data_IF_759880790321
#
_entry.id   IF_759880790321
#
_cell.length_a   1.000
_cell.length_b   1.000
_cell.length_c   1.000
_cell.angle_alpha   90.00
_cell.angle_beta   90.00
_cell.angle_gamma   90.00
#
_symmetry.space_group_name_H-M   'P 1'
#
loop_
_entity.id
_entity.type
_entity.pdbx_description
1 polymer ?
#
# COMPACT_ATOMS: atom_id res chain seq x y z
N UNK A 1 20.04 -1.68 -0.66
CA UNK A 1 18.97 -1.19 -0.66
C UNK A 1 18.88 -0.99 1.54
N UNK A 2 18.99 -0.14 1.73
CA UNK A 2 19.02 -0.16 3.24
C UNK A 2 17.62 0.05 4.48
N UNK A 3 17.20 -1.33 5.30
CA UNK A 3 16.06 -1.43 6.02
C UNK A 3 16.54 -0.54 7.38
N UNK A 4 16.24 0.25 7.82
CA UNK A 4 16.22 0.92 9.12
C UNK A 4 14.97 0.47 10.22
N UNK A 5 14.77 0.65 11.11
CA UNK A 5 13.81 0.34 12.08
C UNK A 5 13.77 1.56 12.98
N UNK A 6 12.26 1.56 13.31
CA UNK A 6 12.37 2.51 14.60
C UNK A 6 10.80 2.21 15.14
N UNK A 7 10.40 3.33 16.25
CA UNK A 7 9.37 2.95 17.27
C UNK A 7 8.68 3.98 17.17
N UNK A 8 7.19 3.77 16.96
CA UNK A 8 6.54 4.82 17.09
C UNK A 8 5.60 5.22 18.35
N UNK A 9 4.96 6.23 18.31
CA UNK A 9 4.09 6.76 19.08
C UNK A 9 2.84 6.30 18.83
N UNK A 10 2.49 6.22 17.72
CA UNK A 10 1.20 5.80 17.27
C UNK A 10 1.35 5.04 16.14
N UNK A 11 0.48 4.00 15.35
CA UNK A 11 0.57 3.63 14.10
C UNK A 11 -0.60 3.66 13.21
N UNK A 12 -2.26 4.78 14.30
CA UNK A 12 -3.09 4.90 13.81
C UNK A 12 -3.59 6.16 13.45
N UNK A 13 -3.31 7.14 12.54
CA UNK A 13 -4.20 8.80 12.47
C UNK A 13 -5.31 8.92 12.44
N UNK A 14 -6.13 9.83 12.99
CA UNK A 14 -7.14 10.21 12.19
C UNK A 14 -7.06 10.86 11.09
N UNK A 15 -7.39 10.97 10.06
CA UNK A 15 -7.58 11.46 8.63
C UNK A 15 -8.73 12.67 8.55
N UNK A 16 -7.72 14.06 7.77
CA UNK A 16 -8.86 15.37 7.07
C UNK A 16 -8.70 15.18 5.85
N UNK A 17 -9.38 15.97 5.24
CA UNK A 17 -9.40 16.57 4.19
C UNK A 17 -9.68 15.51 3.44
N UNK A 18 -9.23 14.99 1.97
CA UNK A 18 -10.09 14.14 1.20
C UNK A 18 -10.00 12.79 1.28
N UNK A 19 -8.99 12.44 2.49
CA UNK A 19 -9.14 10.79 2.91
C UNK A 19 -10.42 10.53 3.57
N UNK A 20 -10.62 12.03 4.78
CA UNK A 20 -12.35 12.35 4.95
C UNK A 20 -13.15 12.01 4.80
N UNK A 21 -13.05 13.14 3.57
CA UNK A 21 -14.44 12.93 2.39
C UNK A 21 -14.18 11.62 1.82
N UNK A 22 -13.66 11.03 1.73
CA UNK A 22 -13.69 9.54 0.87
C UNK A 22 -14.32 8.27 2.26
N UNK A 23 -14.58 9.48 2.81
CA UNK A 23 -15.29 8.18 4.39
C UNK A 23 -14.24 7.41 5.18
N UNK A 24 -12.69 7.42 5.11
CA UNK A 24 -12.14 7.26 6.09
C UNK A 24 -11.91 7.65 6.93
N UNK A 25 -11.70 6.88 8.43
CA UNK A 25 -11.50 7.54 10.27
C UNK A 25 -9.81 8.07 10.25
N UNK A 26 -8.94 6.90 9.30
CA UNK A 26 -8.04 6.64 10.33
C UNK A 26 -7.42 6.12 9.02
N UNK A 27 -5.70 6.76 8.82
CA UNK A 27 -4.70 6.04 7.75
C UNK A 27 -3.80 5.22 8.73
N UNK A 28 -2.95 4.17 8.33
CA UNK A 28 -1.94 3.18 9.06
C UNK A 28 -0.80 3.47 7.61
N UNK A 29 0.08 3.83 8.13
CA UNK A 29 1.25 4.05 7.32
C UNK A 29 2.64 3.12 8.09
N UNK A 30 2.66 1.90 7.55
CA UNK A 30 3.73 1.11 8.20
C UNK A 30 4.92 1.66 8.14
N UNK A 31 5.43 2.54 7.44
CA UNK A 31 7.37 2.57 7.18
C UNK A 31 7.04 3.94 6.90
N UNK A 32 8.59 4.36 7.30
CA UNK A 32 8.71 6.31 6.49
C UNK A 32 9.56 5.88 4.90
N UNK A 33 9.63 6.18 4.10
CA UNK A 33 10.18 6.28 2.62
C UNK A 33 10.02 5.39 2.11
N UNK A 34 10.34 5.32 0.88
CA UNK A 34 9.10 3.33 -0.31
C UNK A 34 10.45 3.35 -1.07
N UNK A 35 10.43 1.54 -0.50
CA UNK A 35 11.90 1.23 -1.40
C UNK A 35 11.83 1.02 -3.15
N UNK A 36 10.45 1.29 -3.29
CA UNK A 36 10.32 1.35 -4.85
C UNK A 36 10.46 2.90 -4.95
N UNK A 37 10.98 3.32 -4.71
CA UNK A 37 11.90 4.77 -5.57
C UNK A 37 11.09 5.50 -6.34
N UNK A 38 10.31 5.49 -6.70
CA UNK A 38 9.08 5.95 -7.61
C UNK A 38 9.43 7.37 -8.12
N UNK A 39 10.11 7.95 -9.06
CA UNK A 39 10.48 9.17 -9.24
C UNK A 39 8.81 10.03 -9.50
N UNK A 40 8.06 10.12 -9.48
CA UNK A 40 6.61 10.75 -9.98
C UNK A 40 6.36 10.98 -7.98
N UNK A 41 6.39 10.28 -7.40
CA UNK A 41 6.00 10.54 -6.15
C UNK A 41 5.87 11.27 -5.29
N UNK A 42 4.73 11.87 -5.09
CA UNK A 42 4.93 12.95 -4.24
C UNK A 42 5.03 13.09 -2.73
N UNK A 43 5.41 11.83 -2.13
CA UNK A 43 5.83 12.21 -0.73
C UNK A 43 7.26 12.70 -0.21
N UNK A 44 8.43 12.96 -1.34
CA UNK A 44 8.83 13.53 -1.17
C UNK A 44 8.67 15.20 -0.94
N UNK A 45 7.85 15.60 -1.92
CA UNK A 45 7.40 16.86 -2.13
C UNK A 45 6.71 17.70 -0.38
N UNK A 46 6.00 16.40 -0.17
CA UNK A 46 5.50 16.78 1.58
C UNK A 46 6.60 16.59 2.71
N UNK A 47 7.58 16.19 2.50
CA UNK A 47 8.44 16.67 3.64
C UNK A 47 8.00 15.87 5.06
N UNK A 48 8.46 16.78 5.99
CA UNK A 48 7.60 16.32 7.23
C UNK A 48 6.14 15.76 7.25
N UNK A 49 4.97 16.58 6.23
CA UNK A 49 4.08 15.48 6.43
C UNK A 49 3.72 14.77 5.26
N UNK A 50 4.81 14.24 4.61
CA UNK A 50 5.70 13.16 4.17
C UNK A 50 6.16 11.68 5.10
N UNK A 51 6.33 12.16 6.63
CA UNK A 51 6.59 11.27 7.66
C UNK A 51 8.24 11.15 7.20
N UNK A 52 8.64 12.17 6.41
CA UNK A 52 10.30 12.22 5.90
C UNK A 52 10.74 13.02 7.56
N UNK A 53 11.92 12.73 7.16
CA UNK A 53 12.92 13.73 8.17
C UNK A 53 13.67 14.86 8.05
N UNK A 54 14.56 16.01 8.00
CA UNK A 54 14.75 16.78 6.94
C UNK A 54 15.88 16.48 5.99
N UNK A 55 16.36 15.27 6.82
CA UNK A 55 18.19 14.52 6.21
C UNK A 55 17.71 13.50 5.06
N UNK A 56 16.28 13.26 5.02
CA UNK A 56 15.67 12.29 4.17
C UNK A 56 15.46 12.45 2.79
N UNK A 57 15.29 14.01 2.82
CA UNK A 57 13.89 14.13 1.64
C UNK A 57 14.53 14.35 0.23
N UNK A 58 16.08 14.37 0.27
CA UNK A 58 16.45 14.19 -1.22
C UNK A 58 17.28 12.35 -0.88
N UNK A 59 16.63 11.10 -0.44
CA UNK A 59 16.74 9.75 -0.44
C UNK A 59 15.63 8.86 -0.55
N UNK A 60 15.04 9.64 -1.22
CA UNK A 60 13.64 8.68 -2.00
C UNK A 60 13.92 7.36 -2.30
N UNK A 61 13.56 6.50 -1.90
CA UNK A 61 14.18 4.86 -2.46
C UNK A 61 14.96 4.27 -2.06
N UNK A 62 15.63 5.26 -1.40
CA UNK A 62 17.52 4.01 -1.43
C UNK A 62 17.48 3.70 -0.26
N UNK A 63 16.53 3.91 1.12
CA UNK A 63 16.32 2.99 2.11
C UNK A 63 14.89 2.88 2.23
N UNK A 64 14.50 2.15 3.31
CA UNK A 64 12.89 2.61 4.45
C UNK A 64 13.08 2.32 5.97
N UNK A 65 12.36 3.10 7.12
CA UNK A 65 12.19 2.49 8.39
C UNK A 65 11.33 2.60 8.86
N UNK A 66 10.95 1.14 8.91
CA UNK A 66 10.37 0.36 9.50
C UNK A 66 9.50 0.51 11.02
N UNK A 67 8.42 0.69 11.00
CA UNK A 67 7.91 0.74 12.51
C UNK A 67 7.56 -0.27 12.97
N UNK A 68 8.62 -0.99 13.56
CA UNK A 68 8.29 -2.38 14.19
C UNK A 68 7.81 -2.83 15.29
N UNK A 69 6.82 -1.94 16.04
CA UNK A 69 5.55 -2.01 17.06
C UNK A 69 4.62 -1.66 16.40
N UNK A 70 4.23 -1.70 14.75
CA UNK A 70 3.09 -1.53 14.30
C UNK A 70 1.86 -2.51 15.34
N UNK A 71 2.37 -3.85 15.30
CA UNK A 71 1.26 -4.55 15.46
C UNK A 71 0.89 -4.34 16.91
N UNK A 72 1.58 -4.39 17.96
CA UNK A 72 1.37 -3.63 19.20
C UNK A 72 0.73 -2.50 19.61
N UNK A 73 1.01 -1.50 18.25
CA UNK A 73 0.35 -0.62 18.65
C UNK A 73 -1.31 -0.64 18.20
N UNK A 74 -1.45 -1.23 17.25
CA UNK A 74 -2.84 -1.94 16.73
C UNK A 74 -3.28 -2.44 17.44
N UNK A 75 -2.78 -3.40 18.14
CA UNK A 75 -3.62 -4.20 19.23
C UNK A 75 -4.40 -3.35 20.38
N UNK A 76 -3.68 -2.63 20.75
CA UNK A 76 -4.68 -1.50 21.97
C UNK A 76 -5.51 0.02 21.34
N UNK A 77 -4.63 0.52 19.63
CA UNK A 77 -5.90 1.17 18.96
C UNK A 77 -6.56 0.81 18.03
N UNK A 78 -6.91 -0.51 18.17
CA UNK A 78 -7.50 -0.88 17.19
C UNK A 78 -9.11 -1.33 17.17
N UNK A 79 -9.94 -0.64 16.96
CA UNK A 79 -11.75 -1.03 17.09
C UNK A 79 -12.10 -1.25 15.86
N UNK A 80 -13.35 -1.86 15.49
CA UNK A 80 -14.40 -2.41 15.04
C UNK A 80 -15.64 -1.09 14.17
N UNK A 81 -15.32 0.32 14.73
CA UNK A 81 -15.87 1.23 13.91
C UNK A 81 -15.16 1.62 13.38
N UNK A 82 -13.63 1.41 12.75
CA UNK A 82 -12.48 2.14 12.25
C UNK A 82 -12.56 2.25 10.60
N UNK A 83 -12.84 2.81 9.54
CA UNK A 83 -12.35 2.43 8.42
C UNK A 83 -11.79 3.55 8.37
N UNK A 84 -10.00 1.98 7.68
CA UNK A 84 -8.82 2.53 7.63
C UNK A 84 -7.94 2.62 5.98
N UNK A 85 -7.28 3.40 5.47
CA UNK A 85 -6.75 3.75 4.77
C UNK A 85 -5.14 3.48 4.72
N UNK A 86 -5.05 2.31 4.39
CA UNK A 86 -3.29 1.78 4.24
C UNK A 86 -2.45 2.25 3.70
N UNK A 87 -1.67 3.05 4.18
CA UNK A 87 -0.61 3.36 3.22
C UNK A 87 -0.81 4.55 2.51
N UNK A 88 -1.37 5.67 2.82
CA UNK A 88 -1.11 6.87 1.92
C UNK A 88 0.09 7.62 1.66
N UNK A 89 1.60 7.24 2.51
CA UNK A 89 2.48 7.92 2.17
C UNK A 89 3.67 6.47 1.93
N UNK A 90 3.25 5.48 1.89
CA UNK A 90 4.69 4.75 1.07
C UNK A 90 3.97 3.28 1.17
N UNK A 91 4.28 2.74 0.03
CA UNK A 91 3.71 1.17 0.02
C UNK A 91 4.19 0.23 1.34
N UNK A 92 2.70 -0.74 1.79
CA UNK A 92 2.97 -1.55 3.03
C UNK A 92 3.74 -2.69 2.39
N UNK A 93 3.50 -3.56 1.11
CA UNK A 93 4.26 -4.38 0.15
C UNK A 93 5.32 -3.38 -0.50
N UNK A 94 6.54 -2.77 -0.16
CA UNK A 94 7.40 -2.51 -1.11
C UNK A 94 8.65 -3.50 -1.16
N UNK A 95 9.34 -3.25 -1.88
CA UNK A 95 10.38 -4.51 -2.07
C UNK A 95 11.10 -4.54 -0.45
N UNK A 96 11.61 -3.90 0.37
CA UNK A 96 12.15 -3.89 1.81
C UNK A 96 11.37 -5.30 2.50
N UNK A 97 9.96 -5.64 2.55
CA UNK A 97 8.82 -6.25 3.25
C UNK A 97 9.08 -7.86 2.47
N UNK A 98 9.92 -7.96 1.61
CA UNK A 98 10.57 -9.30 1.18
C UNK A 98 11.67 -10.14 2.58
N UNK A 99 11.86 -8.82 2.86
CA UNK A 99 13.44 -9.24 3.65
C UNK A 99 13.26 -8.73 5.04
N UNK A 100 12.16 -7.45 5.19
CA UNK A 100 11.70 -7.82 6.79
C UNK A 100 10.29 -7.62 7.06
N UNK A 101 9.63 -8.60 6.90
CA UNK A 101 7.90 -8.82 6.94
C UNK A 101 7.47 -7.72 8.36
N UNK A 102 6.77 -6.64 7.97
CA UNK A 102 5.86 -6.16 9.19
C UNK A 102 4.31 -6.25 8.80
N UNK A 103 3.90 -6.64 7.79
CA UNK A 103 2.55 -6.52 7.24
C UNK A 103 1.84 -8.24 8.23
N UNK A 104 2.60 -9.25 7.41
CA UNK A 104 1.99 -10.39 8.60
C UNK A 104 1.65 -9.81 9.81
N UNK A 105 2.19 -9.43 10.70
CA UNK A 105 1.92 -8.79 12.14
C UNK A 105 0.62 -8.06 12.10
N UNK A 106 0.81 -7.44 11.46
CA UNK A 106 0.00 -6.16 11.57
C UNK A 106 -1.47 -6.68 11.00
N UNK A 107 -1.50 -7.59 9.99
CA UNK A 107 -2.65 -8.12 8.93
C UNK A 107 -3.12 -9.40 10.51
N UNK A 108 -2.19 -10.08 11.34
CA UNK A 108 -2.82 -10.71 12.71
C UNK A 108 -3.04 -10.00 13.46
N UNK A 109 -2.93 -8.81 14.12
CA UNK A 109 -3.33 -7.27 14.93
C UNK A 109 -4.91 -7.13 14.26
N UNK A 110 -4.79 -6.91 13.11
CA UNK A 110 -6.48 -7.05 12.98
C UNK A 110 -7.44 -8.01 12.70
N UNK A 111 -6.90 -9.32 12.90
CA UNK A 111 -7.40 -10.16 12.63
C UNK A 111 -8.10 -10.76 13.98
N UNK A 112 -7.65 -10.01 15.14
CA UNK A 112 -8.07 -9.82 16.57
C UNK A 112 -9.20 -8.79 16.84
N UNK A 113 -8.52 -7.76 16.12
CA UNK A 113 -9.53 -6.73 16.40
C UNK A 113 -9.87 -6.08 15.03
N UNK A 114 -10.71 -6.43 14.22
CA UNK A 114 -10.81 -6.19 12.65
C UNK A 114 -11.41 -4.72 12.84
N UNK A 115 -11.16 -3.94 12.10
CA UNK A 115 -12.03 -2.52 11.60
C UNK A 115 -13.52 -2.60 10.99
N UNK A 116 -13.71 -1.92 10.87
CA UNK A 116 -15.19 -1.87 9.79
C UNK A 116 -14.76 -2.48 8.02
N UNK A 117 -13.91 -1.57 8.07
CA UNK A 117 -13.22 -1.37 6.72
C UNK A 117 -11.73 -1.72 6.29
N UNK A 118 -11.26 -2.32 6.17
CA UNK A 118 -9.29 -2.29 5.67
C UNK A 118 -9.30 -2.01 4.16
N UNK A 119 -8.58 -0.71 3.72
CA UNK A 119 -8.75 -0.50 2.40
C UNK A 119 -7.00 -0.14 2.27
N UNK A 120 -5.99 -1.29 1.67
CA UNK A 120 -4.76 -1.49 1.46
C UNK A 120 -4.31 -0.70 -0.37
N UNK A 121 -3.71 0.45 -0.39
CA UNK A 121 -3.31 0.30 -1.50
C UNK A 121 -1.47 -0.09 -1.82
N UNK A 122 -1.59 -0.61 -2.61
CA UNK A 122 -0.19 -1.27 -3.06
C UNK A 122 -0.04 -1.02 -4.67
N UNK A 123 1.29 -1.38 -5.22
CA UNK A 123 1.60 -1.55 -6.41
C UNK A 123 2.36 -3.28 -6.63
N UNK A 124 2.43 -4.01 -6.29
CA UNK A 124 3.41 -4.73 -6.43
C UNK A 124 2.84 -6.45 -5.94
N UNK A 125 2.80 -7.22 -6.46
CA UNK A 125 2.37 -8.65 -6.04
C UNK A 125 2.35 -9.16 -4.77
N UNK A 126 4.07 -8.88 -4.30
CA UNK A 126 4.18 -9.15 -2.48
C UNK A 126 3.12 -9.24 -1.71
N UNK A 127 2.39 -8.70 -1.88
CA UNK A 127 0.80 -8.64 -1.02
C UNK A 127 0.06 -10.36 -1.32
N UNK A 128 0.66 -10.49 -2.18
CA UNK A 128 -0.12 -12.10 -2.49
C UNK A 128 0.59 -13.24 -1.72
N UNK A 129 1.94 -13.00 -0.42
CA UNK A 129 2.71 -13.76 0.05
C UNK A 129 1.45 -14.09 1.31
N UNK A 130 0.44 -12.94 1.53
CA UNK A 130 -0.25 -12.59 2.51
C UNK A 130 -1.71 -12.87 2.49
N UNK A 131 -2.10 -13.43 1.22
CA UNK A 131 -3.13 -13.94 0.49
C UNK A 131 -3.97 -14.45 1.65
N UNK A 132 -3.54 -15.20 2.61
CA UNK A 132 -3.71 -16.23 3.35
C UNK A 132 -4.89 -15.92 5.10
N UNK A 133 -3.72 -14.71 5.03
CA UNK A 133 -4.58 -14.02 6.35
C UNK A 133 -4.92 -12.81 5.58
N UNK A 134 -5.16 -12.62 4.45
CA UNK A 134 -6.05 -11.39 4.00
C UNK A 134 -7.68 -11.88 3.76
N UNK A 135 -7.71 -13.70 3.22
CA UNK A 135 -8.57 -13.66 3.20
C UNK A 135 -9.39 -14.13 4.68
N UNK A 136 -8.80 -14.92 5.81
CA UNK A 136 -9.06 -14.71 7.13
C UNK A 136 -9.50 -13.56 7.47
N UNK A 137 -9.42 -12.33 6.97
CA UNK A 137 -9.31 -10.89 7.59
C UNK A 137 -10.82 -10.69 6.59
N UNK A 138 -10.64 -10.83 5.63
CA UNK A 138 -11.64 -10.85 4.92
C UNK A 138 -13.32 -11.48 5.35
N UNK A 139 -13.33 -12.81 5.38
CA UNK A 139 -14.20 -13.18 6.31
C UNK A 139 -14.97 -12.70 7.63
N UNK A 140 -14.17 -11.57 8.56
CA UNK A 140 -14.35 -11.13 9.47
C UNK A 140 -14.69 -9.33 9.04
N UNK A 141 -14.42 -8.90 8.11
CA UNK A 141 -14.45 -7.78 7.81
C UNK A 141 -13.98 -7.22 6.32
N UNK A 142 -14.91 -6.09 5.63
CA UNK A 142 -14.47 -5.73 4.80
C UNK A 142 -12.76 -5.10 3.99
N UNK A 143 -12.25 -6.22 3.74
CA UNK A 143 -10.76 -5.65 2.81
C UNK A 143 -11.20 -5.41 1.07
N UNK A 144 -10.50 -3.76 1.21
CA UNK A 144 -10.19 -4.08 -0.31
C UNK A 144 -9.18 -3.79 -0.69
N UNK A 145 -8.77 -3.92 -1.47
CA UNK A 145 -7.17 -3.60 -2.07
C UNK A 145 -7.00 -2.68 -3.46
N UNK A 146 -6.20 -1.92 -3.89
CA UNK A 146 -6.23 -0.76 -4.74
C UNK A 146 -4.54 -1.04 -5.09
N UNK A 147 -4.55 -1.67 -6.76
CA UNK A 147 -3.53 -1.10 -7.20
C UNK A 147 -3.22 -0.32 -8.13
N UNK A 148 -2.33 0.73 -7.77
CA UNK A 148 -1.41 1.43 -8.76
C UNK A 148 -1.24 0.93 -9.69
N UNK A 149 -1.56 1.24 -10.76
CA UNK A 149 -1.59 0.66 -12.71
C UNK A 149 -1.25 2.48 -13.37
N UNK A 150 0.06 2.04 -13.59
CA UNK A 150 0.13 3.89 -13.91
C UNK A 150 0.59 3.99 -15.68
N UNK A 151 0.70 2.62 -16.28
CA UNK A 151 1.00 2.70 -17.79
C UNK A 151 0.55 1.30 -18.32
N UNK A 152 0.14 1.26 -19.39
CA UNK A 152 0.36 -0.16 -20.16
C UNK A 152 2.12 -0.93 -20.91
N UNK A 153 2.86 0.49 -20.88
CA UNK A 153 3.80 0.57 -21.29
C UNK A 153 5.50 0.15 -20.55
N UNK A 154 5.64 -1.23 -20.14
CA UNK A 154 6.44 -1.77 -19.66
C UNK A 154 8.03 -0.61 -19.39
N UNK A 155 8.55 -0.25 -20.67
CA UNK A 155 9.39 0.99 -20.97
C UNK A 155 9.68 2.30 -20.19
N UNK A 156 7.97 2.47 -20.40
CA UNK A 156 7.95 3.72 -19.28
C UNK A 156 8.26 3.52 -18.00
N UNK A 157 6.90 2.21 -17.43
CA UNK A 157 7.16 1.82 -16.54
C UNK A 157 8.46 1.79 -15.53
N UNK A 158 9.52 1.28 -15.74
CA UNK A 158 10.74 0.52 -15.80
C UNK A 158 11.70 1.98 -15.50
N UNK A 159 11.52 3.33 -16.27
CA UNK A 159 11.89 4.35 -16.02
C UNK A 159 11.57 5.12 -15.02
N UNK A 160 10.23 5.26 -14.92
CA UNK A 160 9.82 5.83 -13.35
C UNK A 160 9.83 5.08 -12.28
N UNK A 161 9.71 3.71 -12.41
CA UNK A 161 9.47 3.11 -11.05
C UNK A 161 10.07 1.88 -11.31
N UNK A 162 11.49 2.08 -11.06
CA UNK A 162 13.18 1.26 -11.11
C UNK A 162 12.90 0.18 -10.29
N UNK A 163 12.21 0.07 -9.32
CA UNK A 163 12.07 -0.95 -7.93
C UNK A 163 10.83 -1.91 -7.98
N UNK A 164 9.96 -1.38 -8.84
CA UNK A 164 8.56 -1.98 -9.09
C UNK A 164 8.30 -3.05 -10.12
N UNK A 165 8.10 -4.31 -9.97
CA UNK A 165 7.79 -5.42 -11.18
C UNK A 165 7.16 -4.68 -11.82
N UNK A 166 6.79 -5.68 -13.23
CA UNK A 166 6.29 -5.52 -14.49
C UNK A 166 4.73 -5.15 -14.43
N UNK A 167 4.19 -4.62 -15.21
CA UNK A 167 2.08 -4.66 -15.42
C UNK A 167 1.77 -5.82 -15.07
N UNK A 168 2.40 -6.98 -15.69
CA UNK A 168 1.76 -8.45 -15.90
C UNK A 168 1.70 -8.52 -14.68
N UNK A 169 2.99 -9.15 -13.74
CA UNK A 169 3.41 -8.85 -12.29
C UNK A 169 1.75 -8.68 -11.77
N UNK A 170 1.38 -7.49 -11.86
CA UNK A 170 0.72 -6.65 -11.00
C UNK A 170 -1.02 -6.78 -11.55
N UNK A 171 -1.27 -7.16 -12.38
CA UNK A 171 -2.11 -7.51 -13.35
C UNK A 171 -3.00 -8.76 -12.71
N UNK A 172 -1.76 -9.47 -12.79
CA UNK A 172 -1.80 -11.04 -11.86
C UNK A 172 -2.37 -11.02 -10.87
N UNK A 173 -1.51 -10.45 -9.77
CA UNK A 173 -1.82 -9.80 -8.42
C UNK A 173 -3.71 -9.72 -8.34
N UNK A 174 -3.90 -8.63 -9.40
CA UNK A 174 -4.89 -8.47 -9.24
C UNK A 174 -6.01 -9.30 -9.46
N UNK A 175 -5.80 -10.23 -10.48
CA UNK A 175 -7.09 -11.32 -10.86
C UNK A 175 -6.68 -12.65 -9.86
N UNK A 176 -5.61 -13.04 -9.38
CA UNK A 176 -5.24 -13.80 -8.00
C UNK A 176 -6.48 -13.43 -6.98
N UNK A 177 -6.17 -12.40 -6.39
CA UNK A 177 -6.56 -11.61 -5.61
C UNK A 177 -8.76 -11.34 -5.34
N UNK A 178 -9.00 -11.21 -6.71
CA UNK A 178 -10.27 -11.38 -6.95
C UNK A 178 -10.95 -12.77 -7.24
N UNK A 179 -9.54 -13.98 -8.07
CA UNK A 179 -10.24 -14.78 -7.57
C UNK A 179 -10.78 -15.68 -6.18
N UNK A 180 -9.83 -15.17 -4.82
CA UNK A 180 -9.44 -15.46 -3.69
C UNK A 180 -10.81 -14.95 -3.45
N UNK A 181 -11.93 -13.69 -3.94
CA UNK A 181 -13.01 -13.32 -3.42
C UNK A 181 -12.52 -11.89 -2.77
N UNK A 182 -11.53 -11.08 -2.86
CA UNK A 182 -11.01 -9.80 -2.34
C UNK A 182 -11.77 -9.26 -3.05
N UNK A 183 -12.43 -7.77 -2.52
CA UNK A 183 -12.36 -6.83 -3.38
C UNK A 183 -11.29 -5.72 -3.76
N UNK A 184 -11.42 -6.41 -5.14
CA UNK A 184 -10.15 -5.63 -5.49
C UNK A 184 -10.10 -4.24 -6.66
N UNK A 185 -9.16 -3.51 -6.76
CA UNK A 185 -9.44 -2.10 -7.80
C UNK A 185 -7.95 -1.72 -8.02
N UNK A 186 -8.55 -2.02 -9.60
CA UNK A 186 -6.82 -1.34 -10.39
C UNK A 186 -7.34 0.11 -10.66
N UNK A 187 -6.15 0.70 -9.77
CA UNK A 187 -6.37 2.62 -9.54
C UNK A 187 -5.38 3.11 -11.28
N UNK A 188 -5.69 3.35 -11.80
CA UNK A 188 -5.10 4.29 -12.68
C UNK A 188 -4.32 5.39 -12.74
N UNK A 189 -3.82 5.93 -11.75
CA UNK A 189 -3.23 7.10 -10.67
C UNK A 189 -1.25 6.63 -11.02
N UNK A 190 -0.41 7.86 -10.77
CA UNK A 190 -0.62 8.71 -12.45
C UNK A 190 -0.92 7.91 -13.20
N UNK A 191 -1.25 8.57 -14.42
CA UNK A 191 -1.30 8.40 -15.74
C UNK A 191 0.27 8.97 -16.54
N UNK A 192 1.17 7.57 -16.82
CA UNK A 192 2.13 8.06 -17.12
C UNK A 192 1.79 7.42 -18.54
N UNK A 193 3.17 8.17 -19.43
CA UNK A 193 2.60 7.94 -21.22
C UNK A 193 2.57 6.52 -21.12
N UNK A 194 1.12 6.27 -21.77
CA UNK A 194 0.68 4.94 -21.99
C UNK A 194 -0.41 4.99 -23.26
N UNK A 195 -0.93 4.29 -23.94
CA UNK A 195 -2.17 3.83 -25.06
C UNK A 195 -3.61 3.80 -23.45
N UNK A 196 -4.64 4.86 -23.33
CA UNK A 196 -5.44 4.89 -22.26
C UNK A 196 -6.49 4.11 -22.24
N UNK A 197 -6.41 3.62 -23.59
CA UNK A 197 -7.61 2.81 -23.77
C UNK A 197 -7.25 0.96 -23.19
N UNK A 198 -6.00 0.71 -23.97
CA UNK A 198 -5.80 -0.38 -23.76
C UNK A 198 -5.39 -0.69 -22.54
N UNK A 199 -5.11 0.46 -21.30
CA UNK A 199 -4.47 0.55 -20.53
C UNK A 199 -6.10 0.19 -19.55
N UNK A 200 -7.05 0.74 -19.83
CA UNK A 200 -8.32 1.02 -19.21
C UNK A 200 -8.91 -0.59 -19.50
N UNK A 201 -8.81 -0.99 -20.83
CA UNK A 201 -9.29 -2.26 -20.79
C UNK A 201 -8.07 -3.72 -20.10
N UNK A 202 -6.95 -3.57 -20.03
CA UNK A 202 -6.23 -4.12 -19.11
C UNK A 202 -6.66 -4.53 -18.08
N UNK A 203 -7.15 -3.06 -17.16
CA UNK A 203 -8.06 -2.89 -15.55
C UNK A 203 -8.69 -3.17 -15.51
N UNK A 204 -9.85 -3.10 -16.57
CA UNK A 204 -10.97 -3.74 -16.52
C UNK A 204 -11.11 -5.17 -16.40
N UNK A 205 -10.18 -5.77 -17.05
CA UNK A 205 -10.36 -7.24 -17.62
C UNK A 205 -9.58 -7.96 -16.41
N UNK A 206 -8.37 -7.36 -15.32
CA UNK A 206 -8.38 -8.05 -14.02
C UNK A 206 -8.85 -7.48 -13.17
N UNK A 207 -9.74 -6.55 -13.13
CA UNK A 207 -10.27 -6.50 -11.70
C UNK A 207 -12.02 -6.81 -11.73
N UNK A 208 -12.16 -6.88 -13.28
CA UNK A 208 -13.80 -6.97 -13.20
C UNK A 208 -14.31 -5.71 -12.73
N UNK A 209 -14.12 -4.39 -12.43
CA UNK A 209 -14.62 -2.90 -11.62
C UNK A 209 -13.90 -2.10 -12.39
#
# INVERSE_FOLDING_TARGET
MEIRQTQAGSILTRVSGFLQEAGFTHSLTPARNCTYGCLYCYVPTMRIYGGLRPEDWTHWGQFTTLKTNAAGLLARSGHARQIIYCSPLVDPYQPAERERPLMPAILTAFLKRPPAILAIQTRGPLILRDLDLICALAAKTTVRVSFSVTTNRDEVRSRYEPHCEPNSERLHAVKELRQAGIEVYATLAPLLPCDPETLACAALDASHR
#
